data_IF_469555753466
#
_entry.id   IF_469555753466
#
_cell.length_a   1.000
_cell.length_b   1.000
_cell.length_c   1.000
_cell.angle_alpha   90.00
_cell.angle_beta   90.00
_cell.angle_gamma   90.00
#
_symmetry.space_group_name_H-M   'P 1'
#
loop_
_entity.id
_entity.type
_entity.pdbx_description
1 polymer ?
#
# COMPACT_ATOMS: atom_id res chain seq x y z
N UNK A 1 4.14 3.04 -25.53
CA UNK A 1 4.65 3.93 -24.31
C UNK A 1 6.36 4.40 -24.25
N UNK A 2 6.50 4.96 -23.51
CA UNK A 2 7.71 5.44 -23.24
C UNK A 2 8.15 4.55 -22.32
N UNK A 3 9.86 3.73 -22.42
CA UNK A 3 10.05 3.45 -21.36
C UNK A 3 10.68 3.78 -20.36
N UNK A 4 10.13 3.11 -18.89
CA UNK A 4 10.77 3.92 -17.79
C UNK A 4 9.72 5.06 -17.45
N UNK A 5 8.34 5.16 -17.78
CA UNK A 5 7.18 5.87 -17.53
C UNK A 5 6.70 4.86 -16.19
N UNK A 6 6.53 3.43 -16.47
CA UNK A 6 6.05 2.74 -15.32
C UNK A 6 6.58 3.00 -14.45
N UNK A 7 7.66 2.88 -14.02
CA UNK A 7 9.06 2.97 -12.82
C UNK A 7 8.64 3.79 -12.32
N UNK A 8 8.59 5.43 -13.35
CA UNK A 8 8.73 6.45 -12.78
C UNK A 8 7.25 6.47 -11.59
N UNK A 9 6.34 6.17 -12.26
CA UNK A 9 4.93 6.18 -11.97
C UNK A 9 4.97 5.31 -10.90
N UNK A 10 5.48 4.58 -10.60
CA UNK A 10 5.12 3.32 -9.38
C UNK A 10 6.13 4.02 -8.07
N UNK A 11 7.08 4.90 -8.62
CA UNK A 11 7.98 5.86 -7.64
C UNK A 11 7.77 6.89 -6.91
N UNK A 12 7.36 7.73 -7.39
CA UNK A 12 6.76 9.21 -7.72
C UNK A 12 5.38 9.42 -7.21
N UNK A 13 4.79 9.82 -6.52
CA UNK A 13 3.21 9.83 -5.53
C UNK A 13 3.15 11.33 -6.18
N UNK A 14 3.66 12.46 -6.79
CA UNK A 14 3.52 13.65 -7.18
C UNK A 14 2.62 13.86 -8.34
N UNK A 15 1.62 14.94 -8.53
CA UNK A 15 0.81 14.45 -9.85
C UNK A 15 1.42 15.50 -10.86
N UNK A 16 2.64 15.33 -11.08
CA UNK A 16 3.06 16.04 -12.16
C UNK A 16 4.77 16.50 -12.34
N UNK A 17 5.50 17.44 -12.68
CA UNK A 17 7.10 17.72 -12.92
C UNK A 17 7.47 18.79 -13.54
N UNK A 18 8.29 19.07 -13.76
CA UNK A 18 9.52 20.17 -14.54
C UNK A 18 8.92 21.79 -14.06
N UNK A 19 8.38 21.39 -12.88
CA UNK A 19 8.17 23.04 -12.35
C UNK A 19 9.18 24.17 -11.58
N UNK A 20 9.66 25.01 -11.84
CA UNK A 20 10.88 25.80 -10.89
C UNK A 20 10.88 25.32 -9.38
N UNK A 21 12.31 25.15 -9.23
CA UNK A 21 12.10 25.30 -8.00
C UNK A 21 11.54 26.08 -6.63
N UNK A 22 10.73 25.38 -5.89
CA UNK A 22 9.80 25.91 -5.03
C UNK A 22 10.54 27.52 -4.55
N UNK A 23 11.78 27.28 -3.97
CA UNK A 23 12.79 28.61 -3.48
C UNK A 23 12.80 29.72 -4.39
N UNK A 24 12.62 29.50 -5.87
CA UNK A 24 12.37 30.50 -7.23
C UNK A 24 10.95 31.03 -7.19
N UNK A 25 10.12 30.22 -7.15
CA UNK A 25 8.81 30.74 -7.18
C UNK A 25 8.51 31.29 -5.94
N UNK A 26 9.20 30.91 -4.46
CA UNK A 26 8.30 31.92 -3.45
C UNK A 26 9.23 33.02 -3.47
N UNK A 27 10.63 33.15 -4.08
CA UNK A 27 11.17 34.51 -4.11
C UNK A 27 10.20 34.93 -5.19
N UNK A 28 9.91 34.64 -6.94
CA UNK A 28 8.71 35.74 -7.13
C UNK A 28 7.34 35.87 -6.79
N UNK A 29 7.21 35.02 -5.78
CA UNK A 29 5.68 35.42 -5.85
C UNK A 29 5.75 36.36 -4.16
N UNK A 30 6.83 36.25 -3.52
CA UNK A 30 7.09 37.35 -1.89
C UNK A 30 8.17 37.80 -1.90
N UNK A 31 9.18 37.87 -2.49
CA UNK A 31 10.65 38.55 -2.58
C UNK A 31 11.30 37.71 -1.40
N UNK A 32 10.66 36.10 -0.64
CA UNK A 32 11.30 35.76 0.47
C UNK A 32 11.83 34.27 -0.04
N UNK A 33 12.55 33.90 0.75
CA UNK A 33 12.65 32.85 1.32
C UNK A 33 12.02 31.89 1.71
N UNK A 34 11.54 30.17 1.21
CA UNK A 34 10.75 29.85 2.03
C UNK A 34 10.62 29.43 3.49
N UNK A 35 11.44 29.46 3.71
CA UNK A 35 11.54 29.62 5.21
C UNK A 35 11.06 30.74 5.87
N UNK A 36 10.87 31.51 5.54
CA UNK A 36 10.49 33.06 6.23
C UNK A 36 9.34 32.81 5.60
N UNK A 37 8.35 32.25 4.81
CA UNK A 37 6.93 31.94 4.57
C UNK A 37 6.11 31.65 5.14
N UNK A 38 4.88 32.03 5.63
CA UNK A 38 3.60 31.59 6.54
C UNK A 38 3.24 30.44 6.13
N UNK A 39 2.09 29.80 6.25
CA UNK A 39 1.47 28.49 6.02
C UNK A 39 1.26 29.04 4.81
N UNK A 40 0.28 29.78 4.91
CA UNK A 40 -0.61 30.46 3.88
C UNK A 40 0.01 30.36 2.60
N UNK A 41 1.34 31.20 2.25
CA UNK A 41 2.24 31.59 1.45
C UNK A 41 2.91 30.33 1.31
N UNK A 42 3.14 29.49 1.71
CA UNK A 42 3.71 28.15 1.71
C UNK A 42 2.65 27.55 0.26
N UNK A 43 1.46 27.41 0.73
CA UNK A 43 0.40 26.73 -0.02
C UNK A 43 -0.05 27.47 -1.14
N UNK A 44 0.32 28.59 -1.28
CA UNK A 44 0.37 29.41 -2.65
C UNK A 44 1.48 29.10 -3.38
N UNK A 45 2.63 28.96 -2.69
CA UNK A 45 3.48 28.41 -3.62
C UNK A 45 3.59 27.23 -4.26
N UNK A 46 3.12 26.21 -3.48
CA UNK A 46 2.73 24.74 -3.81
C UNK A 46 1.67 25.11 -5.57
N UNK A 47 0.30 25.28 -4.60
CA UNK A 47 -0.47 26.38 -5.85
C UNK A 47 0.35 26.07 -7.26
N UNK A 48 1.14 27.72 -6.92
CA UNK A 48 1.93 28.13 -8.36
C UNK A 48 2.65 26.95 -8.79
N UNK A 49 3.50 25.97 -7.79
CA UNK A 49 4.44 24.43 -8.67
C UNK A 49 3.45 23.80 -9.45
N UNK A 50 1.91 23.79 -9.15
CA UNK A 50 1.80 22.70 -10.07
C UNK A 50 0.78 23.32 -11.12
N UNK A 51 0.45 24.76 -11.21
CA UNK A 51 0.32 25.60 -12.27
C UNK A 51 1.46 25.50 -13.51
N UNK A 52 2.72 25.35 -12.97
CA UNK A 52 4.26 25.57 -13.82
C UNK A 52 4.53 23.99 -13.91
N UNK A 53 3.56 22.98 -13.53
CA UNK A 53 4.38 21.69 -14.66
C UNK A 53 4.23 21.61 -15.69
N UNK A 54 5.57 20.49 -16.43
CA UNK A 54 5.26 20.32 -17.98
C UNK A 54 4.77 19.30 -17.87
N UNK A 55 4.66 18.40 -17.17
CA UNK A 55 4.03 17.14 -17.52
C UNK A 55 3.03 17.04 -16.21
N UNK A 56 2.34 16.16 -16.62
CA UNK A 56 0.81 15.22 -15.27
C UNK A 56 1.06 14.15 -15.58
N UNK A 57 1.16 13.43 -14.27
CA UNK A 57 1.19 12.06 -13.60
C UNK A 57 -0.15 11.83 -13.64
N UNK A 58 -0.88 10.69 -14.33
CA UNK A 58 -2.35 10.32 -14.19
C UNK A 58 -2.05 8.45 -14.22
N UNK A 59 -1.69 8.56 -12.53
CA UNK A 59 -1.79 7.17 -12.06
C UNK A 59 -2.76 5.97 -12.52
N UNK A 60 -4.37 6.41 -12.41
CA UNK A 60 -5.33 5.56 -12.56
C UNK A 60 -5.02 5.46 -14.14
N UNK A 61 -4.48 5.58 -14.89
CA UNK A 61 -4.09 5.27 -16.26
C UNK A 61 -2.73 4.78 -16.27
N UNK A 62 -2.20 4.98 -15.51
CA UNK A 62 -0.77 4.47 -16.09
C UNK A 62 0.39 5.26 -17.15
N UNK A 63 -0.10 6.59 -17.17
CA UNK A 63 0.41 7.20 -18.19
C UNK A 63 0.82 8.72 -17.81
N UNK A 64 1.57 9.48 -18.75
CA UNK A 64 2.14 11.10 -18.42
C UNK A 64 1.64 12.00 -19.26
N UNK A 65 1.03 12.84 -19.28
CA UNK A 65 0.74 13.97 -20.33
C UNK A 65 1.34 15.36 -20.49
N UNK A 66 1.90 15.32 -21.46
CA UNK A 66 2.15 17.35 -21.23
C UNK A 66 0.59 17.84 -20.58
N UNK A 67 1.82 18.51 -20.12
CA UNK A 67 0.59 19.88 -19.61
C UNK A 67 -0.34 20.72 -20.74
N UNK A 68 0.60 20.72 -21.84
CA UNK A 68 -0.13 21.75 -22.61
C UNK A 68 -0.72 20.34 -23.90
N UNK A 69 -0.94 18.92 -23.43
CA UNK A 69 -1.61 17.80 -24.15
C UNK A 69 -2.63 18.26 -25.24
N UNK A 70 -2.93 18.02 -26.63
CA UNK A 70 -4.08 18.51 -27.25
C UNK A 70 -5.34 17.42 -26.57
N UNK A 71 -4.77 17.02 -26.64
CA UNK A 71 -6.19 15.28 -26.28
C UNK A 71 -6.27 14.66 -27.78
N UNK A 72 -5.89 14.54 -28.74
CA UNK A 72 -5.93 14.20 -29.64
C UNK A 72 -5.37 12.93 -29.45
N UNK A 73 -5.33 11.65 -30.52
CA UNK A 73 -4.52 11.14 -30.96
C UNK A 73 -4.58 11.33 -32.25
N UNK A 74 -2.98 10.74 -32.60
CA UNK A 74 -2.45 11.16 -33.99
C UNK A 74 -2.98 9.98 -34.87
N UNK A 75 -3.86 9.76 -35.72
CA UNK A 75 -3.84 8.49 -36.53
C UNK A 75 -3.11 8.07 -37.40
N UNK A 76 -1.68 7.48 -37.14
CA UNK A 76 -0.69 6.69 -38.29
C UNK A 76 -1.71 5.40 -39.00
N UNK A 77 -1.03 5.35 -40.50
CA UNK A 77 -1.31 3.87 -40.96
C UNK A 77 -1.41 2.73 -40.05
N UNK A 78 -0.89 2.91 -39.40
CA UNK A 78 -1.02 1.38 -38.43
C UNK A 78 -0.70 1.74 -36.79
N UNK A 79 -0.80 2.53 -36.26
CA UNK A 79 -0.99 2.98 -34.84
C UNK A 79 -1.29 4.08 -34.14
N UNK A 80 -2.19 3.96 -33.34
CA UNK A 80 -2.17 5.49 -32.46
C UNK A 80 -1.24 6.02 -31.73
N UNK A 81 -0.87 7.05 -32.19
CA UNK A 81 0.48 8.06 -32.09
C UNK A 81 -0.44 9.16 -30.79
N UNK A 82 0.64 9.38 -30.07
CA UNK A 82 0.49 9.78 -28.23
C UNK A 82 0.76 11.32 -29.57
N UNK A 83 -0.01 12.78 -28.87
CA UNK A 83 0.07 14.05 -29.52
C UNK A 83 1.28 14.74 -29.24
N UNK A 84 1.48 15.71 -30.38
CA UNK A 84 3.26 15.97 -30.64
C UNK A 84 3.24 16.75 -28.83
N UNK A 85 2.67 17.55 -28.24
CA UNK A 85 2.97 18.01 -27.05
C UNK A 85 3.34 16.86 -26.32
N UNK A 86 2.78 15.73 -25.76
CA UNK A 86 3.11 14.32 -25.22
C UNK A 86 4.39 14.18 -25.95
N UNK A 87 4.82 14.04 -27.02
CA UNK A 87 5.82 13.11 -27.97
C UNK A 87 6.87 14.16 -27.43
N UNK A 88 6.89 15.69 -27.13
CA UNK A 88 7.78 16.48 -27.42
C UNK A 88 8.51 16.26 -26.10
N UNK A 89 8.14 15.97 -24.98
CA UNK A 89 7.98 15.43 -23.30
C UNK A 89 9.62 14.87 -23.25
N UNK A 90 9.09 13.66 -24.17
CA UNK A 90 11.23 12.84 -24.59
C UNK A 90 12.08 14.00 -24.70
N UNK A 91 11.91 15.24 -25.01
CA UNK A 91 12.92 15.62 -25.33
C UNK A 91 13.49 16.47 -23.81
N UNK A 92 12.76 16.55 -22.88
CA UNK A 92 12.90 18.11 -21.89
C UNK A 92 13.89 16.96 -20.62
N UNK A 93 14.41 17.93 -20.87
CA UNK A 93 15.88 17.34 -19.95
C UNK A 93 15.54 16.85 -18.17
N UNK A 94 14.89 18.01 -17.72
CA UNK A 94 14.09 17.48 -16.53
C UNK A 94 13.18 16.29 -16.51
N UNK A 95 12.50 15.85 -17.67
CA UNK A 95 11.96 14.67 -17.18
C UNK A 95 12.50 13.34 -17.75
N UNK A 96 13.60 13.36 -18.51
CA UNK A 96 14.73 12.27 -18.88
C UNK A 96 15.47 11.82 -17.31
N UNK A 97 15.79 13.14 -17.10
CA UNK A 97 16.44 12.81 -16.01
C UNK A 97 15.39 12.27 -14.71
N UNK A 98 14.29 12.75 -14.49
CA UNK A 98 13.28 11.76 -13.80
C UNK A 98 12.84 10.24 -14.11
N UNK A 99 12.96 10.15 -15.03
CA UNK A 99 12.47 8.72 -15.89
C UNK A 99 13.91 7.74 -15.95
N UNK A 100 15.27 8.38 -15.12
CA UNK A 100 16.49 7.69 -15.39
C UNK A 100 16.81 7.24 -13.51
N UNK A 101 16.08 7.84 -12.85
CA UNK A 101 16.54 7.61 -11.13
C UNK A 101 15.61 5.96 -10.92
N UNK A 102 16.60 5.47 -10.19
CA UNK A 102 16.25 4.06 -9.96
C UNK A 102 15.12 3.98 -8.73
N UNK A 103 14.40 2.97 -8.58
CA UNK A 103 13.14 2.47 -7.62
C UNK A 103 14.29 2.70 -6.12
N UNK A 104 13.64 3.63 -5.23
CA UNK A 104 14.36 3.36 -4.01
C UNK A 104 14.09 1.69 -3.27
N UNK A 105 14.98 1.79 -2.40
CA UNK A 105 15.00 0.50 -1.61
C UNK A 105 13.62 0.96 -1.18
N UNK A 106 12.44 -0.29 -0.64
CA UNK A 106 11.94 -0.59 0.63
C UNK A 106 11.87 0.53 2.14
N UNK A 107 12.95 0.28 2.31
CA UNK A 107 13.48 0.94 4.02
C UNK A 107 13.56 2.45 3.46
N UNK A 108 13.67 2.89 2.70
CA UNK A 108 14.13 4.83 2.04
C UNK A 108 12.88 5.06 1.94
N UNK A 109 11.67 4.22 1.43
CA UNK A 109 10.36 4.70 1.37
C UNK A 109 10.08 5.83 3.13
N UNK A 110 10.50 5.48 4.14
CA UNK A 110 10.40 6.17 5.23
C UNK A 110 10.95 7.38 5.08
N UNK A 111 11.76 8.17 4.19
CA UNK A 111 12.27 9.46 4.53
C UNK A 111 11.47 10.07 2.95
N UNK A 112 10.28 9.53 2.50
CA UNK A 112 9.76 10.58 1.59
C UNK A 112 8.79 11.56 2.37
N UNK A 113 8.93 12.92 2.36
CA UNK A 113 8.40 14.03 2.73
C UNK A 113 7.29 13.83 2.72
N UNK A 114 6.49 13.82 4.09
CA UNK A 114 4.77 14.27 4.45
C UNK A 114 4.39 14.55 3.31
N UNK A 115 4.40 16.01 2.74
CA UNK A 115 3.32 16.74 1.80
C UNK A 115 3.50 15.98 0.51
N UNK A 116 4.36 14.79 -0.14
CA UNK A 116 4.25 14.31 -1.14
C UNK A 116 4.15 13.21 -0.83
N UNK A 117 3.57 12.37 0.20
CA UNK A 117 2.35 11.61 0.58
C UNK A 117 1.09 11.75 0.10
N UNK A 118 0.31 11.23 -0.74
CA UNK A 118 -0.83 11.85 -0.73
C UNK A 118 -1.84 11.05 0.20
N UNK A 119 -2.30 11.66 1.31
CA UNK A 119 -2.82 10.97 2.39
C UNK A 119 -4.44 10.71 2.34
N UNK A 120 -4.86 11.62 1.36
CA UNK A 120 -6.92 11.35 1.06
C UNK A 120 -6.95 10.65 0.15
N UNK A 121 -6.49 10.29 -1.05
CA UNK A 121 -6.53 9.19 -1.86
C UNK A 121 -5.81 7.43 -1.02
N UNK A 122 -4.40 7.68 -0.39
CA UNK A 122 -4.41 6.39 0.51
C UNK A 122 -5.80 6.11 1.36
N UNK A 123 -6.25 7.30 1.89
CA UNK A 123 -7.38 6.94 3.26
C UNK A 123 -8.59 6.33 2.36
N UNK A 124 -9.08 6.96 1.38
CA UNK A 124 -9.96 6.44 0.89
C UNK A 124 -9.78 5.00 0.06
N UNK A 125 -8.56 4.56 -0.52
CA UNK A 125 -8.43 3.63 -0.86
C UNK A 125 -8.33 2.16 0.58
N UNK A 126 -7.59 2.67 0.97
CA UNK A 126 -8.06 2.02 2.62
C UNK A 126 -9.54 1.92 3.37
N UNK A 127 -10.66 2.71 2.95
CA UNK A 127 -12.22 2.42 3.10
C UNK A 127 -12.36 1.96 2.24
N UNK A 128 -12.06 1.39 1.03
CA UNK A 128 -12.86 0.71 0.05
C UNK A 128 -12.50 -0.77 0.42
N UNK A 129 -11.57 -1.24 1.22
CA UNK A 129 -11.12 -2.65 1.82
C UNK A 129 -11.39 -2.43 2.93
N UNK A 130 -11.53 -1.34 4.01
CA UNK A 130 -12.41 -1.72 5.29
C UNK A 130 -11.24 -1.66 6.21
N UNK A 131 -9.94 -1.57 5.74
CA UNK A 131 -8.60 -1.45 6.58
C UNK A 131 -8.38 -0.18 7.11
N UNK A 132 -9.27 1.07 7.18
CA UNK A 132 -8.82 2.40 7.56
C UNK A 132 -8.40 2.57 9.01
N UNK A 133 -9.26 1.45 9.95
CA UNK A 133 -9.05 1.25 11.25
C UNK A 133 -7.71 0.80 11.79
N UNK A 134 -7.05 0.33 10.78
CA UNK A 134 -5.81 -0.66 11.23
C UNK A 134 -4.59 0.92 10.93
N UNK A 135 -4.39 2.11 10.35
CA UNK A 135 -3.77 3.02 9.99
C UNK A 135 -4.01 4.35 10.49
N UNK A 136 -5.27 4.71 10.94
CA UNK A 136 -5.54 6.35 11.43
C UNK A 136 -4.78 6.37 12.25
N UNK A 137 -4.96 7.87 12.99
CA UNK A 137 -3.96 7.92 14.20
C UNK A 137 -5.12 8.36 14.96
N UNK A 138 -6.61 7.79 15.02
CA UNK A 138 -7.55 8.05 16.31
C UNK A 138 -7.83 6.59 16.61
N UNK A 139 -6.84 4.96 16.75
CA UNK A 139 -7.48 3.62 16.57
C UNK A 139 -7.95 3.81 18.42
N UNK A 140 -9.02 2.97 18.16
CA UNK A 140 -9.21 2.57 19.38
C UNK A 140 -8.20 1.37 19.92
N UNK A 141 -8.18 1.25 21.14
CA UNK A 141 -7.31 0.04 21.40
C UNK A 141 -6.79 -1.28 20.45
N UNK A 142 -8.30 -1.95 20.04
CA UNK A 142 -8.22 -3.11 19.80
C UNK A 142 -7.44 -2.47 17.93
N UNK A 143 -7.75 -1.40 17.48
CA UNK A 143 -7.05 -1.19 15.59
C UNK A 143 -6.04 -0.97 16.05
N UNK A 144 -5.33 -0.43 16.78
CA UNK A 144 -4.15 -0.43 17.29
C UNK A 144 -3.15 -1.31 17.75
N UNK A 145 -3.53 -2.29 18.14
CA UNK A 145 -3.05 -3.69 18.55
C UNK A 145 -3.12 -4.61 16.77
N UNK A 146 -4.20 -4.55 16.72
CA UNK A 146 -3.85 -5.09 15.16
C UNK A 146 -3.24 -4.69 14.44
N UNK A 147 -2.68 -2.97 13.89
CA UNK A 147 -1.86 -2.66 13.39
C UNK A 147 -0.40 -3.17 14.05
N UNK A 148 -0.18 -3.01 14.98
CA UNK A 148 1.10 -3.33 15.91
C UNK A 148 1.54 -4.71 15.47
N UNK A 149 0.43 -5.91 16.07
CA UNK A 149 0.40 -7.28 15.55
C UNK A 149 0.79 -7.53 14.00
N UNK A 150 0.31 -6.60 13.24
CA UNK A 150 0.44 -6.89 11.70
C UNK A 150 2.01 -6.45 11.53
N UNK A 151 1.66 -5.66 11.65
CA UNK A 151 3.23 -4.97 11.46
C UNK A 151 4.51 -6.19 12.15
N UNK A 152 4.37 -6.40 13.38
CA UNK A 152 5.33 -7.42 14.07
C UNK A 152 5.26 -8.54 13.19
N UNK A 153 4.16 -9.21 12.56
CA UNK A 153 3.74 -10.58 11.91
C UNK A 153 4.97 -10.33 11.01
N UNK A 154 4.76 -9.23 10.04
CA UNK A 154 5.56 -9.03 8.69
C UNK A 154 7.20 -8.66 8.44
N UNK A 155 7.07 -7.76 9.67
CA UNK A 155 8.84 -7.36 10.32
C UNK A 155 9.02 -9.09 10.98
N UNK A 156 8.60 -10.11 11.17
CA UNK A 156 9.02 -11.12 12.24
C UNK A 156 9.30 -10.98 13.03
N UNK A 157 9.07 -10.44 13.68
CA UNK A 157 8.92 -10.03 15.16
C UNK A 157 8.18 -11.31 15.94
N UNK A 158 7.04 -11.95 15.79
CA UNK A 158 6.83 -13.52 15.91
C UNK A 158 6.99 -14.74 15.46
N UNK A 159 7.82 -14.78 14.30
CA UNK A 159 8.33 -15.97 14.23
C UNK A 159 8.94 -16.95 15.04
N UNK A 160 9.04 -16.88 16.34
CA UNK A 160 9.20 -18.13 17.35
C UNK A 160 7.54 -18.46 17.88
N UNK A 161 6.57 -17.81 17.67
CA UNK A 161 5.11 -18.20 17.87
C UNK A 161 4.51 -18.78 17.22
N UNK A 162 4.73 -19.81 16.55
CA UNK A 162 3.94 -20.12 15.34
C UNK A 162 2.58 -21.08 15.80
N UNK A 163 2.22 -21.60 17.37
CA UNK A 163 1.25 -22.01 18.00
C UNK A 163 0.35 -21.16 18.03
N UNK A 164 0.96 -19.58 17.60
CA UNK A 164 -0.08 -18.47 18.28
C UNK A 164 -0.79 -18.30 16.83
N UNK A 165 0.32 -18.13 15.69
CA UNK A 165 0.00 -17.31 14.61
C UNK A 165 -0.41 -18.46 13.53
N UNK A 166 -0.56 -19.71 14.01
CA UNK A 166 -0.96 -21.27 13.55
C UNK A 166 -2.77 -21.12 14.34
N UNK A 167 -3.24 -20.40 15.91
CA UNK A 167 -3.86 -20.72 16.29
C UNK A 167 -5.13 -19.46 15.64
N UNK A 168 -4.44 -18.34 15.52
CA UNK A 168 -5.17 -17.09 14.44
C UNK A 168 -5.49 -17.50 13.05
N UNK A 169 -4.52 -18.04 12.11
CA UNK A 169 -4.87 -18.60 10.96
C UNK A 169 -5.85 -19.64 10.54
N UNK A 170 -6.18 -20.40 11.75
CA UNK A 170 -7.52 -21.75 11.98
C UNK A 170 -8.62 -20.82 11.95
N UNK A 171 -8.25 -19.67 13.22
CA UNK A 171 -10.10 -18.48 13.48
C UNK A 171 -9.90 -18.53 12.40
N UNK A 172 -9.40 -17.84 11.59
CA UNK A 172 -9.94 -16.66 10.12
C UNK A 172 -10.31 -17.76 9.27
N UNK A 173 -9.76 -19.53 9.24
CA UNK A 173 -9.96 -19.97 7.52
C UNK A 173 -11.32 -20.63 8.28
N UNK A 174 -11.39 -20.75 10.12
CA UNK A 174 -13.19 -21.08 10.02
C UNK A 174 -14.01 -20.20 9.66
N UNK A 175 -14.09 -19.02 10.28
CA UNK A 175 -14.83 -18.01 9.68
C UNK A 175 -14.85 -17.26 8.69
N UNK A 176 -14.01 -17.08 7.69
CA UNK A 176 -14.29 -17.34 6.02
C UNK A 176 -15.04 -18.68 5.16
N UNK A 177 -14.63 -20.09 6.30
CA UNK A 177 -15.88 -20.87 5.43
C UNK A 177 -17.15 -20.90 6.27
N UNK A 178 -17.64 -20.33 7.36
CA UNK A 178 -18.54 -20.58 7.78
C UNK A 178 -19.07 -19.20 6.96
N UNK A 179 -18.89 -18.24 6.84
CA UNK A 179 -19.47 -17.10 5.91
C UNK A 179 -19.78 -17.30 4.15
N UNK A 180 -18.99 -18.82 3.88
CA UNK A 180 -19.54 -19.23 2.85
C UNK A 180 -20.28 -20.37 2.42
N UNK A 181 -20.55 -20.64 3.63
CA UNK A 181 -21.44 -21.53 4.28
C UNK A 181 -20.94 -23.29 3.75
N UNK A 182 -19.49 -23.57 3.58
CA UNK A 182 -18.52 -24.43 3.53
C UNK A 182 -18.62 -25.13 4.85
N UNK A 183 -18.38 -26.57 4.44
CA UNK A 183 -17.86 -27.55 5.67
C UNK A 183 -16.38 -27.69 5.96
N UNK A 184 -16.43 -27.82 7.44
CA UNK A 184 -14.74 -27.52 7.68
C UNK A 184 -14.24 -28.79 7.59
N UNK A 185 -14.98 -29.84 6.39
CA UNK A 185 -14.22 -31.03 6.49
C UNK A 185 -12.84 -31.11 5.16
N UNK A 186 -11.74 -31.43 5.58
CA UNK A 186 -11.19 -31.45 4.63
C UNK A 186 -9.70 -29.88 4.95
N UNK A 187 -10.39 -29.26 6.31
CA UNK A 187 -9.95 -28.12 6.56
C UNK A 187 -8.32 -28.47 7.17
N UNK A 188 -7.32 -27.45 6.47
CA UNK A 188 -5.73 -28.23 6.88
C UNK A 188 -5.48 -27.38 8.27
N UNK A 189 -4.40 -27.56 9.11
CA UNK A 189 -4.34 -27.21 9.82
C UNK A 189 -2.89 -26.54 10.01
N UNK A 190 -2.03 -25.55 10.50
CA UNK A 190 -1.11 -25.41 10.69
C UNK A 190 -0.35 -26.77 11.63
N UNK A 191 0.97 -26.94 11.19
CA UNK A 191 1.49 -28.21 12.03
C UNK A 191 2.21 -27.76 13.48
N UNK A 192 2.62 -26.82 13.66
CA UNK A 192 3.16 -26.55 15.27
C UNK A 192 1.96 -25.97 15.69
N UNK A 193 0.63 -25.73 15.16
CA UNK A 193 -1.00 -25.90 16.52
C UNK A 193 -1.37 -26.94 16.22
N UNK A 194 -1.49 -27.84 15.30
CA UNK A 194 -2.10 -29.00 15.05
C UNK A 194 -1.55 -29.72 15.94
N UNK A 195 -0.62 -30.13 16.40
CA UNK A 195 0.28 -30.64 16.90
C UNK A 195 0.35 -30.30 18.68
N UNK A 196 0.26 -28.89 19.49
CA UNK A 196 -0.10 -28.43 20.46
C UNK A 196 -2.00 -29.16 20.65
N UNK A 197 -2.61 -28.76 19.75
CA UNK A 197 -3.97 -29.73 19.98
C UNK A 197 -4.48 -30.68 19.82
N UNK A 198 -3.09 -31.69 19.38
CA UNK A 198 -3.14 -33.09 19.51
C UNK A 198 -2.61 -33.81 20.85
N UNK A 199 -1.49 -32.84 21.67
CA UNK A 199 -1.09 -33.15 22.52
C UNK A 199 -2.31 -32.84 23.70
N UNK A 200 -2.80 -31.68 23.95
CA UNK A 200 -3.78 -31.14 25.06
C UNK A 200 -5.08 -32.17 24.60
N UNK A 201 -5.47 -32.56 23.15
CA UNK A 201 -6.37 -33.41 23.13
C UNK A 201 -6.27 -34.93 23.63
N UNK A 202 -4.82 -35.16 24.33
CA UNK A 202 -4.01 -36.53 24.86
C UNK A 202 -4.14 -36.35 26.34
N UNK A 203 -3.41 -34.86 26.95
CA UNK A 203 -3.83 -34.83 28.17
C UNK A 203 -4.74 -35.35 29.20
N UNK A 204 -5.82 -33.74 28.27
CA UNK A 204 -6.89 -33.50 29.03
C UNK A 204 -8.05 -33.32 27.37
N UNK A 205 -8.83 -34.51 27.25
CA UNK A 205 -10.10 -33.98 25.99
C UNK A 205 -10.73 -33.28 26.64
N UNK A 206 -11.36 -32.56 28.04
CA UNK A 206 -12.18 -31.93 28.61
C UNK A 206 -11.46 -30.46 27.86
N UNK A 207 -10.12 -30.28 28.84
CA UNK A 207 -9.55 -29.04 28.63
C UNK A 207 -9.39 -28.75 26.92
N UNK A 208 -9.32 -30.15 25.88
CA UNK A 208 -9.23 -29.32 24.30
C UNK A 208 -10.74 -29.24 23.88
N UNK A 209 -11.78 -29.26 24.52
CA UNK A 209 -12.60 -29.33 24.11
C UNK A 209 -13.09 -27.46 24.43
N UNK A 210 -12.78 -27.49 24.98
CA UNK A 210 -12.65 -25.68 25.89
C UNK A 210 -12.37 -24.99 24.98
N UNK A 211 -10.44 -24.99 24.71
CA UNK A 211 -9.34 -24.55 23.72
C UNK A 211 -9.99 -24.36 22.61
N UNK A 212 -10.47 -25.33 22.20
CA UNK A 212 -11.40 -24.95 20.63
C UNK A 212 -12.46 -24.57 20.43
N UNK A 213 -13.03 -24.55 21.41
CA UNK A 213 -14.44 -23.84 21.49
C UNK A 213 -13.94 -22.05 21.44
N UNK A 214 -12.75 -21.80 21.87
CA UNK A 214 -12.34 -20.12 21.61
C UNK A 214 -11.17 -20.51 20.23
N UNK A 215 -10.29 -21.46 20.04
CA UNK A 215 -9.41 -21.11 19.05
C UNK A 215 -9.70 -21.79 17.57
N UNK A 216 -10.45 -23.06 18.13
CA UNK A 216 -10.92 -23.56 16.79
C UNK A 216 -9.92 -24.63 16.70
N UNK A 217 -10.07 -25.81 15.94
CA UNK A 217 -9.07 -26.74 15.81
C UNK A 217 -9.98 -28.12 15.39
N UNK A 218 -9.46 -28.96 14.97
CA UNK A 218 -9.63 -30.63 14.59
C UNK A 218 -10.99 -30.83 15.95
N UNK A 219 -11.67 -32.22 15.59
CA UNK A 219 -12.68 -32.66 16.70
C UNK A 219 -12.03 -33.52 16.88
N UNK A 220 -12.22 -33.79 18.29
CA UNK A 220 -11.16 -35.27 18.81
C UNK A 220 -11.92 -36.72 17.69
N UNK A 221 -12.67 -36.87 17.57
CA UNK A 221 -12.84 -37.90 16.60
C UNK A 221 -11.57 -37.60 15.23
N UNK A 222 -11.67 -36.26 14.78
CA UNK A 222 -10.41 -36.52 13.87
C UNK A 222 -8.59 -36.39 14.10
N UNK A 223 -8.35 -35.67 14.95
CA UNK A 223 -7.36 -36.39 15.52
C UNK A 223 -7.09 -37.41 15.85
N UNK A 224 -7.96 -38.36 15.98
CA UNK A 224 -7.50 -40.00 16.26
C UNK A 224 -7.12 -40.56 14.99
N UNK A 225 -7.12 -40.07 13.53
CA UNK A 225 -7.02 -40.08 12.43
C UNK A 225 -5.31 -39.20 11.74
N UNK A 226 -5.24 -38.62 12.70
CA UNK A 226 -3.83 -37.74 12.30
C UNK A 226 -2.62 -38.50 12.83
N UNK A 227 -2.50 -38.83 13.93
CA UNK A 227 -1.53 -40.03 15.08
C UNK A 227 -1.26 -40.77 14.23
N UNK A 228 -1.63 -41.12 13.57
CA UNK A 228 -1.31 -42.80 12.70
C UNK A 228 -0.48 -42.67 12.04
#
# INVERSE_FOLDING_TARGET
>A
MLPGVNDYLRRTPVPGGGAPPRHKIALKLFGRTWKKLTAAQKRQVRTAEGHSYLWNNRHGVHAVFSTTCQKTLRDGPSKRTVCGACLSLRSVKTFKNALRRPMPAPDDRKYVPYGFREKEIGDLYLSYLGLEDLVKPNLNDVGRMLGDFAHGVLSGLYKQQEVLLGAIKATVVTKQREAQDKSMRGMKYPTAFDNVCAILATISPRAYRLFRAHFGGRTLRSLRYVGS
#
